data_IF_740342863118
#
_entry.id   IF_740342863118
#
_cell.length_a   1.000
_cell.length_b   1.000
_cell.length_c   1.000
_cell.angle_alpha   90.00
_cell.angle_beta   90.00
_cell.angle_gamma   90.00
#
_symmetry.space_group_name_H-M   'P 1'
#
loop_
_entity.id
_entity.type
_entity.pdbx_description
1 polymer ?
#
# COMPACT_ATOMS: atom_id res chain seq x y z
N UNK A 1 70.47 58.48 20.43
CA UNK A 1 68.40 58.09 21.01
C UNK A 1 67.82 59.16 20.87
N UNK A 2 67.00 59.46 19.57
CA UNK A 2 66.26 59.88 19.17
C UNK A 2 64.91 59.18 19.00
N UNK A 3 63.67 59.64 19.79
CA UNK A 3 62.44 59.02 19.93
C UNK A 3 61.75 59.71 18.78
N UNK A 4 61.86 59.04 17.94
CA UNK A 4 60.75 58.94 16.88
C UNK A 4 59.36 59.38 17.24
N UNK A 5 58.96 60.40 17.63
CA UNK A 5 57.77 60.99 17.92
C UNK A 5 56.87 60.10 16.36
N UNK A 6 56.03 59.64 16.72
CA UNK A 6 55.01 58.84 16.34
C UNK A 6 53.49 59.94 16.12
N UNK A 7 53.79 61.18 15.51
CA UNK A 7 52.71 61.61 14.81
C UNK A 7 51.72 61.43 14.17
N UNK A 8 50.22 61.30 14.37
CA UNK A 8 49.52 61.00 13.41
C UNK A 8 48.54 59.98 13.05
N UNK A 9 49.20 59.11 13.42
CA UNK A 9 48.34 57.89 13.30
C UNK A 9 46.85 57.51 13.10
N UNK A 10 45.91 58.56 13.46
CA UNK A 10 44.60 58.27 13.89
C UNK A 10 43.93 59.05 12.19
N UNK A 11 44.69 59.92 11.61
CA UNK A 11 44.44 60.06 10.35
C UNK A 11 44.83 58.74 9.28
N UNK A 12 45.69 58.00 9.79
CA UNK A 12 45.96 56.46 8.60
C UNK A 12 45.09 55.84 8.93
N UNK A 13 44.54 55.66 10.04
CA UNK A 13 43.63 54.91 10.73
C UNK A 13 42.07 55.15 9.86
N UNK A 14 41.76 56.32 9.53
CA UNK A 14 40.57 56.75 8.71
C UNK A 14 40.67 56.71 7.57
N UNK A 15 41.91 56.75 6.87
CA UNK A 15 42.00 56.39 5.40
C UNK A 15 41.84 54.87 5.10
N UNK A 16 42.67 54.43 6.35
CA UNK A 16 42.20 52.64 5.94
C UNK A 16 41.01 52.33 5.83
N UNK A 17 40.15 53.06 6.95
CA UNK A 17 38.34 51.87 7.28
C UNK A 17 37.87 52.88 5.92
N UNK A 18 38.22 54.00 5.49
CA UNK A 18 37.46 54.62 4.52
C UNK A 18 37.61 54.04 3.27
N UNK A 19 39.03 53.61 2.98
CA UNK A 19 39.37 52.90 1.48
C UNK A 19 38.40 51.44 1.58
N UNK A 20 38.34 50.58 2.90
CA UNK A 20 37.79 49.29 2.97
C UNK A 20 36.05 49.69 2.39
N UNK A 21 35.48 50.44 3.29
CA UNK A 21 34.04 50.70 2.71
C UNK A 21 34.16 50.94 1.33
N UNK A 22 35.11 51.56 0.99
CA UNK A 22 34.83 52.01 -0.66
C UNK A 22 34.82 50.86 -1.61
N UNK A 23 36.07 49.83 -1.19
CA UNK A 23 36.93 48.87 -1.92
C UNK A 23 35.11 47.74 -1.51
N UNK A 24 34.41 47.65 -0.62
CA UNK A 24 33.51 46.86 -0.18
C UNK A 24 32.52 47.65 -1.07
N UNK A 25 32.25 48.69 -1.54
CA UNK A 25 30.80 48.86 -2.28
C UNK A 25 31.14 48.92 -3.61
N UNK A 26 32.74 49.11 -4.61
CA UNK A 26 33.05 48.96 -5.74
C UNK A 26 32.74 47.45 -6.03
N UNK A 27 33.58 46.39 -4.79
CA UNK A 27 33.05 45.19 -5.21
C UNK A 27 31.06 44.64 -5.07
N UNK A 28 31.14 44.80 -4.41
CA UNK A 28 29.35 45.13 -4.44
C UNK A 28 28.43 45.49 -5.77
N UNK A 29 29.11 46.58 -6.15
CA UNK A 29 28.07 47.21 -7.20
C UNK A 29 29.18 46.52 -8.69
N UNK A 30 29.96 46.14 -8.74
CA UNK A 30 30.73 45.28 -9.60
C UNK A 30 30.00 44.02 -10.03
N UNK A 31 30.16 43.09 -8.73
CA UNK A 31 29.27 41.79 -8.72
C UNK A 31 27.85 42.35 -9.27
N UNK A 32 26.93 43.37 -8.93
CA UNK A 32 25.68 43.22 -9.27
C UNK A 32 25.70 43.69 -10.99
N UNK A 33 26.51 44.42 -11.68
CA UNK A 33 26.79 44.62 -12.58
C UNK A 33 27.10 43.54 -13.33
N UNK A 34 28.46 42.86 -13.41
CA UNK A 34 28.25 41.69 -13.60
C UNK A 34 27.06 40.23 -13.65
N UNK A 35 26.27 40.64 -12.63
CA UNK A 35 25.14 40.29 -12.60
C UNK A 35 23.91 39.88 -13.77
N UNK A 36 23.89 41.24 -14.32
CA UNK A 36 23.00 42.29 -15.29
C UNK A 36 23.37 41.64 -16.72
N UNK A 37 24.89 41.84 -16.83
CA UNK A 37 25.53 41.83 -18.09
C UNK A 37 25.43 39.77 -18.31
N UNK A 38 26.12 39.46 -17.34
CA UNK A 38 26.01 37.74 -17.61
C UNK A 38 24.65 37.11 -17.31
N UNK A 39 23.50 37.14 -19.25
CA UNK A 39 22.36 35.94 -18.23
C UNK A 39 23.21 34.88 -18.11
N UNK A 40 22.77 34.23 -16.44
CA UNK A 40 22.94 33.01 -16.51
C UNK A 40 21.87 32.02 -17.34
N UNK A 41 21.58 32.14 -18.28
CA UNK A 41 21.02 31.43 -19.26
C UNK A 41 20.52 30.03 -18.14
N UNK A 42 20.72 29.43 -17.61
CA UNK A 42 20.91 28.61 -16.43
C UNK A 42 21.68 29.14 -15.42
N UNK A 43 20.94 29.07 -14.20
CA UNK A 43 21.60 29.16 -13.04
C UNK A 43 22.58 28.27 -12.78
N UNK A 44 23.48 28.77 -11.69
CA UNK A 44 24.64 27.76 -11.20
C UNK A 44 23.82 26.89 -10.63
N UNK A 45 24.35 25.78 -10.69
CA UNK A 45 23.12 24.13 -9.87
C UNK A 45 21.73 23.69 -10.64
N UNK A 46 21.56 24.46 -11.60
CA UNK A 46 20.25 24.13 -11.98
C UNK A 46 20.22 22.80 -12.27
N UNK A 47 21.31 21.88 -13.32
CA UNK A 47 21.63 20.73 -13.40
C UNK A 47 21.44 19.59 -12.05
N UNK A 48 21.48 20.17 -10.83
CA UNK A 48 21.92 19.32 -9.65
C UNK A 48 20.13 19.33 -9.17
N UNK A 49 20.06 20.66 -9.30
CA UNK A 49 18.67 21.00 -8.81
C UNK A 49 17.65 19.87 -9.64
N UNK A 50 17.46 20.09 -10.95
CA UNK A 50 16.61 18.98 -11.65
C UNK A 50 16.85 17.50 -11.62
N UNK A 51 18.25 16.92 -11.07
CA UNK A 51 18.87 15.67 -10.82
C UNK A 51 17.44 15.25 -9.33
N UNK A 52 17.84 16.46 -8.37
CA UNK A 52 16.70 16.42 -7.32
C UNK A 52 15.43 15.95 -7.35
N UNK A 53 14.90 17.18 -8.35
CA UNK A 53 13.31 16.78 -8.73
C UNK A 53 12.86 15.51 -8.96
N UNK A 54 14.20 15.31 -10.21
CA UNK A 54 13.21 14.01 -10.69
C UNK A 54 13.46 12.79 -9.21
N UNK A 55 14.62 12.63 -9.07
CA UNK A 55 15.13 11.94 -7.65
C UNK A 55 13.52 11.91 -6.53
N UNK A 56 13.24 13.10 -6.15
CA UNK A 56 11.91 13.01 -5.38
C UNK A 56 10.95 12.98 -5.58
N UNK A 57 10.30 13.10 -7.35
CA UNK A 57 9.98 12.71 -8.27
C UNK A 57 9.60 10.93 -8.19
N UNK A 58 10.59 10.28 -7.85
CA UNK A 58 10.85 9.02 -8.25
C UNK A 58 10.84 8.19 -6.88
N UNK A 59 11.25 9.29 -5.61
CA UNK A 59 10.76 8.57 -4.45
C UNK A 59 9.04 8.49 -3.98
N UNK A 60 8.37 9.70 -4.84
CA UNK A 60 6.96 9.88 -4.57
C UNK A 60 6.20 8.76 -5.20
N UNK A 61 6.51 8.18 -6.31
CA UNK A 61 5.69 7.32 -7.38
C UNK A 61 6.44 5.84 -6.77
N UNK A 62 7.59 5.76 -6.04
CA UNK A 62 7.72 4.23 -4.94
C UNK A 62 6.62 4.33 -4.10
N UNK A 63 6.91 5.29 -3.03
CA UNK A 63 5.79 5.68 -2.21
C UNK A 63 4.28 5.60 -2.39
N UNK A 64 4.12 6.06 -3.01
CA UNK A 64 2.78 6.00 -4.23
C UNK A 64 2.47 4.24 -4.51
N UNK A 65 3.34 3.64 -4.56
CA UNK A 65 2.98 1.85 -4.90
C UNK A 65 3.23 1.24 -3.80
N UNK A 66 3.64 1.74 -2.51
CA UNK A 66 4.03 0.91 -1.81
C UNK A 66 2.71 1.35 -0.86
N UNK A 67 1.51 2.13 -0.94
CA UNK A 67 0.80 2.64 -0.20
C UNK A 67 -0.42 1.44 -1.05
N UNK A 68 -0.48 2.07 -2.19
CA UNK A 68 -1.48 1.50 -3.22
C UNK A 68 -1.48 0.18 -2.94
N UNK A 69 -0.48 -0.77 -2.66
CA UNK A 69 -0.14 -2.30 -2.57
C UNK A 69 -0.81 -2.48 -1.30
N UNK A 70 -0.32 -1.98 -0.21
CA UNK A 70 -0.59 -1.88 1.48
C UNK A 70 -2.33 -1.90 1.25
N UNK A 71 -3.01 -0.70 0.66
CA UNK A 71 -4.59 -0.51 0.34
C UNK A 71 -5.11 -1.59 0.22
N UNK A 72 -4.28 -2.21 -1.53
CA UNK A 72 -5.08 -2.60 -1.97
C UNK A 72 -5.07 -4.32 -1.28
N UNK A 73 -4.49 -4.67 -1.05
CA UNK A 73 -4.06 -6.32 -0.28
C UNK A 73 -5.05 -6.14 1.21
N UNK A 74 -5.42 -5.17 1.79
CA UNK A 74 -6.19 -5.02 3.06
C UNK A 74 -7.69 -4.84 2.67
N UNK A 75 -7.94 -4.16 1.24
CA UNK A 75 -9.16 -4.17 0.93
C UNK A 75 -9.38 -5.84 0.17
N UNK A 76 -8.25 -6.44 -0.51
CA UNK A 76 -8.68 -7.43 -0.98
C UNK A 76 -9.39 -8.90 0.01
N UNK A 77 -8.16 -9.02 1.14
CA UNK A 77 -8.33 -9.51 2.24
C UNK A 77 -9.84 -9.43 3.15
N UNK A 78 -10.00 -7.96 2.65
CA UNK A 78 -11.53 -7.58 3.30
C UNK A 78 -13.01 -8.59 2.70
N UNK A 79 -13.01 -8.10 1.55
CA UNK A 79 -13.42 -8.55 0.68
C UNK A 79 -13.59 -9.77 0.33
N UNK A 80 -12.60 -10.65 0.48
CA UNK A 80 -12.41 -12.14 0.24
C UNK A 80 -13.11 -12.91 1.54
N UNK A 81 -13.30 -12.77 2.82
CA UNK A 81 -13.04 -12.76 3.99
C UNK A 81 -14.83 -12.75 3.52
N UNK A 82 -15.57 -11.52 3.58
CA UNK A 82 -16.63 -10.73 3.26
C UNK A 82 -17.22 -11.92 2.07
N UNK A 83 -16.75 -12.28 1.55
CA UNK A 83 -17.64 -13.12 0.44
C UNK A 83 -16.81 -14.96 0.67
N UNK A 84 -16.40 -15.24 1.40
CA UNK A 84 -16.07 -16.39 1.68
C UNK A 84 -14.60 -17.29 1.39
N UNK A 85 -14.25 -16.37 0.89
CA UNK A 85 -13.03 -16.94 0.18
C UNK A 85 -12.66 -16.85 -1.16
N UNK A 86 -13.95 -16.53 -1.74
CA UNK A 86 -14.39 -16.06 -3.03
C UNK A 86 -14.25 -14.73 -3.79
N UNK A 87 -13.52 -14.28 -5.19
CA UNK A 87 -13.16 -12.91 -5.71
C UNK A 87 -14.85 -12.73 -6.35
N UNK A 88 -15.40 -13.72 -6.81
CA UNK A 88 -16.85 -13.52 -7.41
C UNK A 88 -18.13 -14.88 -7.14
N UNK A 89 -18.45 -15.72 -7.91
CA UNK A 89 -19.49 -16.46 -7.94
C UNK A 89 -18.69 -17.82 -7.61
N UNK A 90 -19.03 -18.21 -6.57
CA UNK A 90 -18.90 -19.81 -5.97
C UNK A 90 -19.71 -20.74 -6.70
N UNK A 91 -19.19 -21.97 -7.21
CA UNK A 91 -19.41 -23.06 -7.73
C UNK A 91 -20.54 -23.41 -7.45
N UNK A 92 -20.64 -23.47 -5.86
CA UNK A 92 -22.03 -24.12 -5.44
C UNK A 92 -23.17 -22.62 -5.04
N UNK A 93 -22.97 -21.58 -5.51
CA UNK A 93 -23.65 -20.12 -5.16
C UNK A 93 -23.51 -19.49 -3.95
N UNK A 94 -24.42 -18.73 -3.50
CA UNK A 94 -24.81 -18.09 -2.42
C UNK A 94 -26.08 -17.71 -2.13
N UNK A 95 -26.15 -17.74 -0.73
CA UNK A 95 -27.34 -17.54 0.00
C UNK A 95 -27.50 -16.70 0.34
N UNK A 96 -27.85 -15.53 -0.11
CA UNK A 96 -28.10 -13.96 0.61
C UNK A 96 -26.24 -13.81 0.07
N UNK A 97 -25.82 -13.13 1.66
CA UNK A 97 -24.14 -12.60 2.07
C UNK A 97 -23.51 -13.85 1.78
N UNK A 98 -23.75 -15.03 1.72
CA UNK A 98 -22.70 -15.95 2.67
C UNK A 98 -22.66 -16.91 1.05
N UNK A 99 -21.53 -17.26 1.18
CA UNK A 99 -20.68 -18.43 0.15
C UNK A 99 -21.35 -19.69 0.36
N UNK A 100 -21.53 -20.39 -0.65
CA UNK A 100 -21.68 -21.89 -0.03
C UNK A 100 -20.13 -22.70 0.11
N UNK A 101 -19.82 -23.16 0.96
CA UNK A 101 -18.63 -24.36 0.75
C UNK A 101 -18.77 -25.27 0.47
N UNK A 102 -19.79 -26.01 1.31
CA UNK A 102 -20.72 -27.68 1.12
C UNK A 102 -22.20 -27.40 0.75
N UNK A 103 -22.44 -27.91 -0.57
CA UNK A 103 -24.19 -28.30 -0.89
C UNK A 103 -24.66 -29.36 -0.41
N UNK A 104 -26.02 -29.52 -0.65
CA UNK A 104 -26.68 -30.28 -0.25
C UNK A 104 -26.19 -32.00 -0.74
N UNK A 105 -25.64 -32.23 -1.83
CA UNK A 105 -24.91 -33.15 -2.75
C UNK A 105 -23.77 -33.80 -2.09
N UNK A 106 -23.26 -32.85 -0.75
CA UNK A 106 -21.50 -33.13 -0.45
C UNK A 106 -20.83 -32.85 -1.16
N UNK A 107 -20.65 -31.55 -2.36
CA UNK A 107 -19.65 -30.93 -3.17
C UNK A 107 -19.29 -30.21 -2.33
N UNK A 108 -17.66 -30.54 -2.57
CA UNK A 108 -16.88 -29.38 -2.16
C UNK A 108 -16.47 -28.23 -2.71
N UNK A 109 -17.44 -27.32 -2.34
CA UNK A 109 -17.11 -25.87 -2.98
C UNK A 109 -15.82 -24.77 -1.94
N UNK A 110 -14.97 -25.40 -1.60
CA UNK A 110 -13.68 -24.74 -1.08
C UNK A 110 -13.07 -23.97 -2.64
N UNK A 111 -12.98 -22.75 -1.93
CA UNK A 111 -11.92 -21.61 -2.85
C UNK A 111 -10.24 -22.07 -2.74
N UNK A 112 -10.19 -22.14 -3.71
CA UNK A 112 -8.70 -21.76 -3.88
C UNK A 112 -8.17 -19.80 -3.24
N UNK A 113 -8.49 -19.53 -2.04
CA UNK A 113 -8.24 -18.51 -1.18
C UNK A 113 -7.26 -17.58 -1.79
N UNK A 114 -5.67 -18.40 -2.17
CA UNK A 114 -4.80 -17.48 -2.37
C UNK A 114 -4.76 -16.78 -3.73
N UNK A 115 -5.27 -18.24 -4.76
CA UNK A 115 -5.63 -17.58 -6.21
C UNK A 115 -6.55 -16.35 -6.47
N UNK A 116 -7.92 -16.82 -5.40
CA UNK A 116 -8.73 -15.60 -5.15
C UNK A 116 -8.15 -14.36 -4.77
N UNK A 117 -8.01 -14.04 -3.66
CA UNK A 117 -6.80 -13.29 -3.01
C UNK A 117 -6.48 -12.31 -3.93
N UNK A 118 -5.38 -12.92 -4.75
CA UNK A 118 -4.59 -11.97 -6.47
C UNK A 118 -5.34 -11.81 -6.88
N UNK A 119 -6.68 -12.16 -7.38
CA UNK A 119 -7.32 -11.72 -8.51
C UNK A 119 -7.89 -10.70 -7.94
N UNK A 120 -8.44 -10.59 -7.23
CA UNK A 120 -9.36 -9.17 -6.15
C UNK A 120 -7.54 -8.44 -6.21
N UNK A 121 -6.74 -8.79 -5.35
CA UNK A 121 -5.67 -7.71 -5.20
C UNK A 121 -5.32 -6.68 -6.56
N UNK A 122 -5.04 -7.59 -7.56
CA UNK A 122 -4.52 -6.40 -9.10
C UNK A 122 -5.72 -6.39 -9.58
N UNK A 123 -6.73 -6.63 -9.36
CA UNK A 123 -8.16 -5.76 -9.93
C UNK A 123 -8.10 -4.64 -9.23
N UNK A 124 -7.88 -4.19 -7.76
CA UNK A 124 -7.92 -3.42 -6.35
C UNK A 124 -6.58 -2.48 -7.08
N UNK A 125 -5.34 -3.01 -7.03
CA UNK A 125 -4.44 -2.20 -7.43
C UNK A 125 -4.47 -1.76 -8.82
N UNK A 126 -4.70 -2.31 -9.82
CA UNK A 126 -4.34 -1.99 -11.08
C UNK A 126 -5.70 -0.57 -11.41
N UNK A 127 -6.78 -0.42 -9.74
CA UNK A 127 -7.38 0.43 -9.92
C UNK A 127 -6.50 1.98 -9.57
N UNK A 128 -5.89 1.54 -8.88
CA UNK A 128 -4.56 2.59 -7.83
C UNK A 128 -4.18 3.08 -9.05
N UNK A 129 -3.33 2.52 -9.68
CA UNK A 129 -1.86 2.41 -10.26
C UNK A 129 -3.24 3.22 -11.56
N UNK A 130 -4.06 3.46 -12.21
CA UNK A 130 -4.93 3.65 -12.79
C UNK A 130 -4.68 5.14 -13.28
N UNK A 131 -4.51 5.78 -11.48
CA UNK A 131 -4.40 7.44 -11.57
C UNK A 131 -2.92 8.18 -11.51
N UNK A 132 -2.01 7.29 -11.68
CA UNK A 132 -0.44 7.71 -11.54
C UNK A 132 0.32 7.33 -12.98
N UNK A 133 1.08 7.91 -14.44
CA UNK A 133 1.67 7.31 -14.88
C UNK A 133 2.43 6.29 -14.94
N UNK A 134 2.44 5.17 -14.65
CA UNK A 134 2.90 4.19 -14.37
C UNK A 134 2.58 2.84 -15.27
N UNK A 135 2.76 2.45 -16.17
CA UNK A 135 2.82 1.32 -17.11
C UNK A 135 3.63 0.18 -16.28
N UNK A 136 3.30 -0.04 -15.41
CA UNK A 136 3.98 -1.65 -14.89
C UNK A 136 2.83 -2.60 -14.42
N UNK A 137 3.24 -3.76 -15.27
CA UNK A 137 2.72 -4.91 -14.60
C UNK A 137 3.72 -5.60 -13.93
N UNK A 138 2.61 -6.24 -12.82
CA UNK A 138 3.67 -7.02 -11.46
C UNK A 138 3.16 -8.02 -11.90
N UNK A 139 4.65 -9.00 -11.67
CA UNK A 139 4.54 -11.04 -11.26
C UNK A 139 3.83 -10.85 -9.53
N UNK A 140 3.04 -11.32 -8.73
CA UNK A 140 2.61 -11.05 -7.55
C UNK A 140 2.70 -12.61 -6.84
N UNK A 141 3.56 -12.49 -5.52
CA UNK A 141 3.57 -14.05 -4.94
C UNK A 141 3.06 -13.57 -3.52
N UNK A 142 2.15 -14.27 -2.77
CA UNK A 142 1.65 -14.29 -1.56
C UNK A 142 2.33 -15.41 -0.91
N UNK A 143 2.94 -14.98 0.55
CA UNK A 143 3.85 -15.69 1.55
C UNK A 143 3.60 -15.01 2.03
N UNK A 144 2.68 -16.37 3.64
CA UNK A 144 2.31 -16.16 4.44
C UNK A 144 1.54 -14.31 4.90
N UNK A 145 1.78 -13.31 5.11
CA UNK A 145 1.30 -12.77 5.60
C UNK A 145 1.66 -11.33 4.68
N UNK A 146 2.37 -11.67 3.97
CA UNK A 146 3.21 -10.51 3.11
C UNK A 146 2.65 -10.83 1.33
N UNK A 147 2.66 -9.66 0.95
CA UNK A 147 2.13 -9.64 -0.61
C UNK A 147 3.86 -8.73 -1.31
N UNK A 148 3.76 -9.41 -2.41
CA UNK A 148 5.51 -9.38 -2.95
C UNK A 148 5.33 -8.99 -3.85
N UNK A 149 5.48 -7.63 -4.90
CA UNK A 149 5.17 -7.24 -6.13
C UNK A 149 6.58 -7.26 -6.60
N UNK A 150 6.70 -7.76 -8.08
CA UNK A 150 8.11 -7.31 -8.60
C UNK A 150 7.93 -6.83 -10.28
N UNK A 151 7.60 -5.74 -10.38
CA UNK A 151 7.56 -5.39 -11.94
C UNK A 151 8.44 -5.94 -12.66
N UNK A 152 7.83 -6.28 -13.86
CA UNK A 152 8.27 -6.68 -15.59
C UNK A 152 9.21 -5.74 -15.59
N UNK A 153 8.88 -4.40 -16.07
CA UNK A 153 9.79 -3.37 -16.69
C UNK A 153 10.48 -2.41 -15.25
N UNK A 154 11.38 -1.62 -15.62
CA UNK A 154 11.76 -0.71 -14.95
C UNK A 154 10.88 0.63 -15.76
N UNK A 155 10.51 1.66 -14.26
CA UNK A 155 9.90 3.23 -14.80
C UNK A 155 10.82 4.00 -15.22
N UNK A 156 10.69 4.25 -16.61
CA UNK A 156 11.62 5.51 -16.94
C UNK A 156 11.18 7.19 -16.84
N UNK A 157 11.64 7.74 -16.17
CA UNK A 157 11.66 9.14 -15.71
C UNK A 157 12.25 10.33 -16.57
N UNK A 158 12.21 10.77 -17.41
CA UNK A 158 12.52 11.64 -18.72
C UNK A 158 12.81 13.24 -17.73
N UNK A 159 14.33 13.84 -18.24
CA UNK A 159 13.93 15.26 -17.61
C UNK A 159 15.09 15.70 -18.17
N UNK A 160 14.85 17.09 -18.56
CA UNK A 160 15.96 18.14 -19.68
C UNK A 160 16.52 18.45 -18.32
N UNK A 161 18.31 18.28 -18.10
CA UNK A 161 19.22 18.78 -17.80
C UNK A 161 19.88 20.17 -18.68
N UNK A 162 19.80 21.19 -18.52
CA UNK A 162 20.14 22.01 -20.08
C UNK A 162 19.39 22.13 -21.10
N UNK A 163 20.28 21.44 -21.86
CA UNK A 163 20.11 21.03 -23.31
C UNK A 163 19.86 19.65 -23.80
N UNK A 164 19.91 18.32 -23.09
CA UNK A 164 20.20 17.66 -23.36
C UNK A 164 19.28 17.05 -22.18
N UNK A 165 18.31 16.01 -22.92
CA UNK A 165 17.61 15.04 -22.07
C UNK A 165 18.28 14.14 -21.69
N UNK A 166 18.04 13.53 -19.94
CA UNK A 166 18.15 12.73 -19.91
C UNK A 166 17.47 12.09 -18.41
N UNK A 167 17.81 10.46 -18.06
CA UNK A 167 16.70 9.67 -17.83
C UNK A 167 16.83 9.20 -15.96
N UNK A 168 16.36 9.10 -15.25
CA UNK A 168 16.51 8.64 -14.18
C UNK A 168 15.36 7.37 -14.15
N UNK A 169 15.94 6.26 -13.84
CA UNK A 169 15.14 4.79 -13.51
C UNK A 169 14.80 3.93 -12.37
N UNK A 170 13.62 4.01 -12.38
CA UNK A 170 12.94 3.72 -11.01
C UNK A 170 12.56 1.46 -11.66
N UNK A 171 12.51 1.21 -9.89
CA UNK A 171 12.04 0.06 -9.97
C UNK A 171 10.84 -0.27 -8.99
N UNK A 172 9.85 -0.12 -9.49
CA UNK A 172 8.82 0.05 -8.19
C UNK A 172 8.39 -1.33 -7.60
N UNK A 173 9.22 -1.92 -7.24
CA UNK A 173 9.19 -3.55 -6.43
C UNK A 173 8.04 -3.02 -5.25
N UNK A 174 7.37 -4.21 -4.19
CA UNK A 174 6.92 -3.80 -3.26
C UNK A 174 6.62 -4.60 -2.67
N UNK A 175 6.62 -4.64 -0.94
CA UNK A 175 6.89 -5.76 -0.02
C UNK A 175 5.58 -5.49 1.19
N UNK A 176 4.35 -5.57 0.82
CA UNK A 176 3.80 -5.32 1.92
C UNK A 176 3.06 -6.24 2.75
N UNK A 177 3.03 -5.89 3.87
CA UNK A 177 2.20 -6.51 4.96
C UNK A 177 0.79 -6.44 5.29
N UNK A 178 0.38 -7.68 4.78
CA UNK A 178 -1.61 -7.27 4.65
C UNK A 178 -1.94 -7.41 6.04
N UNK A 179 -1.18 -7.72 7.42
CA UNK A 179 -2.10 -7.44 8.70
C UNK A 179 -2.97 -8.76 8.45
N UNK A 180 -2.94 -9.94 7.57
CA UNK A 180 -4.27 -11.00 7.76
C UNK A 180 -3.29 -12.26 7.31
N UNK A 181 -4.06 -13.13 8.67
CA UNK A 181 -4.28 -14.42 8.19
C UNK A 181 -4.62 -14.91 7.00
N UNK A 182 -4.64 -15.48 6.06
CA UNK A 182 -5.23 -15.95 4.93
C UNK A 182 -4.88 -17.57 4.97
N UNK A 183 -3.82 -17.87 5.69
CA UNK A 183 -4.04 -19.40 6.22
C UNK A 183 -5.05 -19.81 7.10
N UNK A 184 -5.59 -18.59 7.87
CA UNK A 184 -6.85 -19.09 8.49
C UNK A 184 -8.20 -20.00 7.46
N UNK A 185 -7.91 -19.48 6.47
CA UNK A 185 -9.34 -20.63 5.64
C UNK A 185 -9.02 -21.88 5.61
N UNK A 186 -7.63 -22.25 5.91
CA UNK A 186 -7.39 -23.61 5.62
C UNK A 186 -8.16 -24.03 7.09
N UNK A 187 -7.84 -23.52 8.15
CA UNK A 187 -8.11 -23.92 9.34
C UNK A 187 -9.90 -23.87 9.58
N UNK A 188 -10.56 -23.06 8.81
CA UNK A 188 -11.64 -22.92 8.60
C UNK A 188 -12.26 -24.06 7.75
N UNK A 189 -11.69 -24.40 7.12
CA UNK A 189 -11.91 -25.81 5.87
C UNK A 189 -12.48 -26.69 6.97
N UNK A 190 -10.86 -27.10 7.78
CA UNK A 190 -10.59 -28.00 8.45
C UNK A 190 -11.98 -28.48 9.56
N UNK A 191 -12.26 -27.42 10.45
CA UNK A 191 -12.92 -26.79 11.23
C UNK A 191 -14.49 -27.35 10.37
N UNK A 192 -14.63 -27.09 9.22
CA UNK A 192 -16.12 -27.17 8.79
C UNK A 192 -15.88 -28.76 8.41
N UNK A 193 -15.38 -29.16 7.59
CA UNK A 193 -15.36 -30.60 7.88
C UNK A 193 -15.61 -31.58 8.84
N UNK A 194 -14.83 -31.02 10.50
CA UNK A 194 -14.79 -31.67 11.25
C UNK A 194 -16.71 -31.65 11.81
N UNK A 195 -16.88 -30.20 11.71
CA UNK A 195 -18.56 -30.06 11.98
C UNK A 195 -19.27 -31.19 11.39
N UNK A 196 -19.66 -31.33 9.94
CA UNK A 196 -19.86 -31.95 9.14
C UNK A 196 -20.06 -33.48 9.43
N UNK A 197 -18.54 -33.83 9.58
CA UNK A 197 -18.29 -35.33 9.93
C UNK A 197 -18.95 -35.68 11.66
N UNK A 198 -18.83 -34.45 12.31
CA UNK A 198 -19.49 -35.23 13.59
C UNK A 198 -20.86 -35.07 14.20
N UNK A 199 -21.51 -33.82 13.18
CA UNK A 199 -23.10 -33.93 13.63
C UNK A 199 -23.85 -34.13 12.63
N UNK A 200 -23.37 -34.79 11.26
CA UNK A 200 -23.90 -35.53 10.38
C UNK A 200 -25.20 -36.74 11.09
N UNK A 201 -26.70 -36.44 10.69
CA UNK A 201 -27.49 -37.31 11.16
C UNK A 201 -28.08 -36.89 12.77
N UNK A 202 -27.27 -35.60 12.99
CA UNK A 202 -27.43 -35.59 14.56
C UNK A 202 -28.42 -33.92 14.78
N UNK A 203 -28.71 -33.50 15.51
CA UNK A 203 -29.86 -32.50 16.46
C UNK A 203 -29.07 -30.88 15.79
N UNK A 204 -29.83 -29.88 15.97
CA UNK A 204 -28.90 -28.50 15.40
C UNK A 204 -28.06 -28.45 16.68
N UNK A 205 -28.83 -28.89 17.85
CA UNK A 205 -27.46 -29.22 19.21
C UNK A 205 -26.37 -29.24 18.93
N UNK A 206 -25.66 -29.84 18.21
CA UNK A 206 -24.67 -30.96 17.60
C UNK A 206 -24.07 -29.45 17.40
N UNK A 207 -24.51 -29.14 15.90
CA UNK A 207 -23.74 -27.72 15.10
C UNK A 207 -23.61 -26.46 15.96
N UNK A 208 -24.90 -26.44 17.02
CA UNK A 208 -24.97 -24.61 17.95
C UNK A 208 -23.30 -25.06 18.73
N UNK A 209 -23.44 -26.54 19.48
CA UNK A 209 -22.01 -26.88 20.41
C UNK A 209 -20.60 -26.95 19.62
N UNK A 210 -20.72 -27.35 18.32
CA UNK A 210 -19.17 -27.57 17.58
C UNK A 210 -18.94 -25.66 17.10
N UNK A 211 -20.06 -25.22 16.58
CA UNK A 211 -19.41 -23.63 16.55
C UNK A 211 -19.28 -23.07 17.22
N UNK A 212 -19.67 -23.16 19.14
CA UNK A 212 -19.02 -22.75 19.77
C UNK A 212 -17.94 -22.81 20.06
N UNK A 213 -17.07 -23.94 20.16
CA UNK A 213 -16.23 -24.60 20.03
C UNK A 213 -15.02 -23.88 19.44
N UNK A 214 -15.82 -23.33 17.92
CA UNK A 214 -14.23 -22.97 16.98
C UNK A 214 -14.93 -21.36 16.53
N UNK A 215 -14.95 -20.74 18.21
CA UNK A 215 -15.81 -19.31 17.68
C UNK A 215 -16.57 -18.53 17.10
N UNK A 216 -17.53 -19.60 16.06
CA UNK A 216 -18.08 -18.84 15.44
C UNK A 216 -19.36 -19.07 15.84
N UNK A 217 -20.15 -17.87 14.84
CA UNK A 217 -21.80 -17.44 15.39
C UNK A 217 -22.60 -17.74 14.62
N UNK A 218 -23.23 -18.20 14.83
CA UNK A 218 -24.78 -18.92 13.92
C UNK A 218 -25.47 -17.34 13.59
N UNK A 219 -25.71 -17.14 12.02
CA UNK A 219 -26.40 -16.04 11.92
C UNK A 219 -28.21 -16.50 11.54
N UNK A 220 -27.96 -17.87 10.92
CA UNK A 220 -29.58 -18.29 10.42
C UNK A 220 -29.41 -19.74 10.50
N UNK A 221 -30.42 -20.51 10.56
CA UNK A 221 -30.23 -22.05 10.66
C UNK A 221 -31.97 -22.44 10.49
N UNK A 222 -31.68 -23.00 9.58
CA UNK A 222 -33.10 -23.56 7.99
C UNK A 222 -32.91 -24.91 8.03
N UNK A 223 -33.25 -25.96 8.77
CA UNK A 223 -33.63 -26.94 8.48
C UNK A 223 -32.03 -27.90 8.26
N UNK A 224 -31.71 -27.81 7.35
CA UNK A 224 -29.99 -28.73 6.79
C UNK A 224 -29.12 -27.69 6.49
N UNK A 225 -29.34 -26.10 6.26
CA UNK A 225 -28.40 -24.97 6.19
C UNK A 225 -28.12 -24.07 7.26
N UNK A 226 -27.18 -23.95 7.25
CA UNK A 226 -26.26 -22.71 8.30
C UNK A 226 -25.92 -21.58 7.94
N UNK A 227 -25.62 -20.58 8.24
CA UNK A 227 -25.01 -19.41 8.13
C UNK A 227 -24.03 -19.07 9.13
N UNK A 228 -22.42 -19.24 8.50
CA UNK A 228 -21.39 -18.91 10.04
C UNK A 228 -21.24 -17.72 9.87
N UNK A 229 -20.45 -16.68 10.86
CA UNK A 229 -19.73 -15.65 10.66
C UNK A 229 -18.57 -15.99 11.59
N UNK A 230 -17.24 -15.96 11.42
CA UNK A 230 -15.84 -16.23 12.39
C UNK A 230 -15.55 -14.50 12.62
N UNK A 231 -15.45 -14.00 13.69
CA UNK A 231 -15.14 -12.53 13.69
C UNK A 231 -13.27 -12.40 14.28
N UNK A 232 -12.74 -12.02 13.32
CA UNK A 232 -11.15 -12.07 14.03
C UNK A 232 -11.00 -10.71 14.83
N UNK A 233 -11.01 -10.67 16.10
CA UNK A 233 -10.80 -9.18 17.12
C UNK A 233 -9.66 -8.56 17.14
N UNK A 234 -8.66 -9.42 16.45
CA UNK A 234 -7.42 -9.11 16.57
C UNK A 234 -6.70 -7.99 15.01
N UNK A 235 -7.37 -8.55 14.20
CA UNK A 235 -6.86 -7.71 12.86
C UNK A 235 -7.80 -7.03 12.68
N UNK A 236 -7.50 -6.06 12.46
CA UNK A 236 -7.93 -4.23 11.47
C UNK A 236 -7.35 -3.86 10.08
N UNK A 237 -8.48 -4.20 9.13
CA UNK A 237 -7.28 -3.28 8.03
C UNK A 237 -8.08 -2.15 7.72
N UNK A 238 -7.43 -1.53 6.61
CA UNK A 238 -8.39 -0.16 6.28
C UNK A 238 -8.75 -0.48 5.19
N UNK A 239 -9.92 -0.13 4.83
CA UNK A 239 -10.82 -0.44 3.67
C UNK A 239 -11.47 1.39 3.15
N UNK A 240 -11.99 1.09 2.44
CA UNK A 240 -12.28 2.03 1.38
C UNK A 240 -13.77 1.61 1.43
N UNK A 241 -14.85 2.26 2.37
CA UNK A 241 -16.19 1.98 2.54
C UNK A 241 -17.03 2.52 0.83
N UNK A 242 -18.81 2.05 1.11
CA UNK A 242 -19.38 2.84 0.46
C UNK A 242 -19.58 3.91 -0.16
N UNK A 243 -19.22 5.23 0.41
CA UNK A 243 -18.60 6.63 0.06
C UNK A 243 -17.43 6.57 0.06
N UNK A 244 -16.52 6.24 -0.45
CA UNK A 244 -14.93 6.30 -0.79
C UNK A 244 -14.47 6.92 0.36
N UNK A 245 -14.42 6.59 1.72
CA UNK A 245 -13.92 7.09 3.07
C UNK A 245 -12.81 5.75 3.35
N UNK A 246 -11.93 6.07 3.81
CA UNK A 246 -11.19 4.79 4.81
C UNK A 246 -11.80 4.98 5.95
N UNK A 247 -12.08 3.39 6.55
CA UNK A 247 -12.44 3.22 7.46
C UNK A 247 -11.66 1.63 8.19
N UNK A 248 -11.60 1.82 9.54
CA UNK A 248 -10.79 0.70 10.07
C UNK A 248 -11.91 -0.30 10.25
N UNK A 249 -11.82 -1.59 9.47
CA UNK A 249 -12.68 -2.33 9.87
C UNK A 249 -11.97 -3.74 10.21
N UNK A 250 -13.05 -4.34 10.99
CA UNK A 250 -12.52 -5.83 11.92
C UNK A 250 -13.56 -6.79 10.54
N UNK A 251 -11.79 -7.83 10.37
CA UNK A 251 -12.46 -9.09 9.17
C UNK A 251 -13.28 -10.02 10.21
N UNK A 252 -14.73 -10.20 8.92
CA UNK A 252 -15.70 -10.88 9.71
C UNK A 252 -15.03 -12.08 8.05
N UNK A 253 -15.06 -13.25 8.37
CA UNK A 253 -15.38 -14.92 7.45
C UNK A 253 -16.91 -15.08 7.24
N UNK A 254 -17.58 -14.90 6.11
CA UNK A 254 -18.84 -15.71 6.15
C UNK A 254 -18.78 -16.29 5.19
N UNK A 255 -19.34 -17.70 5.89
CA UNK A 255 -19.70 -18.54 5.02
C UNK A 255 -20.83 -19.45 5.40
N UNK A 256 -21.60 -20.28 4.68
CA UNK A 256 -22.73 -21.26 4.98
C UNK A 256 -22.11 -22.82 4.30
N UNK A 257 -22.44 -23.66 5.19
CA UNK A 257 -22.69 -25.05 5.34
C UNK A 257 -24.12 -25.43 5.49
N UNK A 258 -24.04 -27.01 4.35
CA UNK A 258 -24.99 -27.61 4.33
C UNK A 258 -24.58 -28.59 5.21
N UNK A 259 -25.62 -29.23 6.37
CA UNK A 259 -25.65 -30.53 7.26
C UNK A 259 -26.43 -31.07 7.45
N UNK A 260 -26.23 -32.17 6.79
CA UNK A 260 -27.67 -33.31 7.13
C UNK A 260 -27.95 -33.49 8.48
N UNK A 261 -28.94 -33.25 9.16
CA UNK A 261 -29.63 -33.46 10.34
C UNK A 261 -30.58 -34.90 10.09
N UNK A 262 -30.78 -35.06 11.30
CA UNK A 262 -31.94 -36.49 11.57
C UNK A 262 -33.24 -35.79 11.88
#
# INVERSE_FOLDING_TARGET
MGRLKLFNTKKALLFNISLVLITIIVLTTALIALGQVIPFKEGIGSRAFDIVEVYQEGENKLFYVDQAAKLSAQQAAYDLAQKGGFSNKTKCGKKEDYSIWLDATKKDCYPDYKNEFNKDFNKIMKGYLSSVPLYVNYETSLFDERIIGIPHRATVLFFYSGKSMSNYTIYPSFNVNINYDINKYRDLKEQSNNLISECTNKTVSCVNSKAAEFNWNITSAEQNFFKFYYKDNNTKVLVNNIKNELSHELIAYKFALYVPLQ
#
